data_IF_730903804031
#
_entry.id   IF_730903804031
#
_cell.length_a   1.000
_cell.length_b   1.000
_cell.length_c   1.000
_cell.angle_alpha   90.00
_cell.angle_beta   90.00
_cell.angle_gamma   90.00
#
_symmetry.space_group_name_H-M   'P 1'
#
loop_
_entity.id
_entity.type
_entity.pdbx_description
1 polymer ?
#
# COMPACT_ATOMS: atom_id res chain seq x y z
N UNK A 1 -13.80 -43.27 27.75
CA UNK A 1 -14.24 -41.77 26.41
C UNK A 1 -13.19 -40.93 26.07
N UNK A 2 -11.26 -41.64 26.35
CA UNK A 2 -10.20 -41.19 25.13
C UNK A 2 -9.93 -41.77 23.76
N UNK A 3 -10.52 -42.55 23.10
CA UNK A 3 -10.37 -42.99 21.63
C UNK A 3 -11.19 -42.22 20.93
N UNK A 4 -12.52 -42.06 20.86
CA UNK A 4 -13.23 -41.33 19.88
C UNK A 4 -13.00 -40.02 19.86
N UNK A 5 -12.21 -38.85 20.46
CA UNK A 5 -11.43 -37.94 20.03
C UNK A 5 -10.46 -37.79 19.23
N UNK A 6 -9.97 -38.79 19.44
CA UNK A 6 -8.46 -39.02 18.52
C UNK A 6 -8.65 -39.53 16.81
N UNK A 7 -9.39 -40.33 16.63
CA UNK A 7 -10.03 -40.43 15.30
C UNK A 7 -10.66 -39.18 14.56
N UNK A 8 -11.57 -38.14 15.30
CA UNK A 8 -11.82 -36.75 14.72
C UNK A 8 -10.75 -36.21 13.89
N UNK A 9 -9.99 -36.07 14.95
CA UNK A 9 -8.54 -34.96 15.11
C UNK A 9 -7.73 -35.37 14.07
N UNK A 10 -7.97 -36.74 13.28
CA UNK A 10 -6.93 -37.20 12.25
C UNK A 10 -7.77 -37.14 10.97
N UNK A 11 -8.97 -36.90 10.77
CA UNK A 11 -9.83 -37.15 9.78
C UNK A 11 -9.91 -35.20 9.43
N UNK A 12 -9.65 -34.78 10.52
CA UNK A 12 -9.45 -33.25 10.50
C UNK A 12 -8.47 -32.86 9.70
N UNK A 13 -7.30 -33.69 10.04
CA UNK A 13 -5.99 -32.93 9.11
C UNK A 13 -5.90 -33.55 8.15
N UNK A 14 -6.49 -34.88 7.88
CA UNK A 14 -6.14 -34.60 6.52
C UNK A 14 -7.30 -34.41 5.54
N UNK A 15 -8.54 -33.88 6.13
CA UNK A 15 -9.32 -33.05 4.77
C UNK A 15 -8.35 -31.55 5.06
N UNK A 16 -8.06 -30.82 5.65
CA UNK A 16 -6.63 -29.95 5.18
C UNK A 16 -5.76 -29.73 4.22
N UNK A 17 -5.10 -31.07 4.40
CA UNK A 17 -3.92 -31.09 3.63
C UNK A 17 -4.21 -31.01 2.35
N UNK A 18 -5.40 -32.23 1.97
CA UNK A 18 -6.17 -32.11 0.54
C UNK A 18 -6.88 -30.76 0.49
N UNK A 19 -7.05 -30.17 1.01
CA UNK A 19 -7.75 -28.94 0.51
C UNK A 19 -6.50 -27.91 0.64
N UNK A 20 -5.47 -27.42 0.77
CA UNK A 20 -4.19 -27.25 0.84
C UNK A 20 -3.36 -27.54 -0.86
N UNK A 21 -3.55 -29.12 -1.03
CA UNK A 21 -3.10 -29.83 -2.07
C UNK A 21 -4.09 -29.19 -3.71
N UNK A 22 -5.25 -29.04 -2.87
CA UNK A 22 -6.33 -28.59 -4.21
C UNK A 22 -5.85 -26.79 -4.05
N UNK A 23 -5.64 -26.24 -3.07
CA UNK A 23 -5.31 -24.42 -3.30
C UNK A 23 -4.08 -24.48 -4.77
N UNK A 24 -3.02 -25.00 -4.06
CA UNK A 24 -1.76 -25.34 -4.50
C UNK A 24 -2.01 -25.58 -6.14
N UNK A 25 -3.26 -25.99 -6.38
CA UNK A 25 -3.32 -26.97 -7.64
C UNK A 25 -3.95 -26.05 -8.42
N UNK A 26 -4.65 -24.70 -7.79
CA UNK A 26 -6.04 -24.10 -8.50
C UNK A 26 -4.82 -22.90 -8.51
N UNK A 27 -3.58 -22.38 -7.51
CA UNK A 27 -2.98 -21.62 -7.82
C UNK A 27 -1.64 -21.99 -9.20
N UNK A 28 -1.23 -23.07 -9.30
CA UNK A 28 -0.23 -23.21 -10.21
C UNK A 28 -0.80 -23.21 -11.42
N UNK A 29 -2.47 -23.39 -11.66
CA UNK A 29 -3.22 -23.42 -13.03
C UNK A 29 -3.04 -22.09 -13.14
N UNK A 30 -4.05 -21.19 -12.29
CA UNK A 30 -3.59 -19.73 -12.79
C UNK A 30 -2.49 -19.11 -12.69
N UNK A 31 -1.43 -19.45 -12.39
CA UNK A 31 0.22 -19.29 -12.78
C UNK A 31 0.10 -19.31 -13.94
N UNK A 32 0.38 -20.74 -14.77
CA UNK A 32 0.37 -21.06 -15.87
C UNK A 32 -0.81 -20.52 -16.86
N UNK A 33 -1.89 -19.88 -16.45
CA UNK A 33 -2.38 -18.98 -17.61
C UNK A 33 -2.26 -17.59 -17.76
N UNK A 34 -1.53 -17.43 -15.89
CA UNK A 34 -1.04 -15.84 -16.29
C UNK A 34 0.48 -16.06 -17.28
N UNK A 35 1.30 -16.84 -17.02
CA UNK A 35 2.49 -16.82 -17.93
C UNK A 35 2.33 -17.11 -19.31
N UNK A 36 1.20 -17.72 -19.90
CA UNK A 36 0.51 -17.89 -20.91
C UNK A 36 0.20 -16.51 -21.40
N UNK A 37 -0.53 -15.35 -21.11
CA UNK A 37 -1.05 -13.98 -21.17
C UNK A 37 0.11 -13.17 -20.86
N UNK A 38 1.19 -13.31 -20.27
CA UNK A 38 2.73 -12.50 -20.89
C UNK A 38 3.38 -13.00 -22.05
N UNK A 39 3.11 -14.26 -21.99
CA UNK A 39 4.00 -14.58 -23.69
C UNK A 39 3.13 -13.85 -24.34
N UNK A 40 1.94 -14.63 -24.53
CA UNK A 40 0.88 -13.77 -26.00
C UNK A 40 1.05 -12.06 -25.86
N UNK A 41 1.25 -11.43 -24.53
CA UNK A 41 1.80 -9.75 -24.73
C UNK A 41 2.78 -9.42 -24.85
N UNK A 42 4.16 -10.64 -24.63
CA UNK A 42 4.81 -10.23 -25.21
C UNK A 42 4.97 -10.78 -26.78
N UNK A 43 4.71 -11.51 -27.16
CA UNK A 43 4.38 -11.82 -28.50
C UNK A 43 3.62 -10.60 -29.39
N UNK A 44 2.56 -10.15 -28.97
CA UNK A 44 1.82 -8.85 -29.14
C UNK A 44 2.46 -7.78 -29.42
N UNK A 45 3.57 -7.85 -28.27
CA UNK A 45 4.59 -6.65 -28.13
C UNK A 45 5.78 -6.87 -28.75
N UNK A 46 6.26 -7.59 -29.70
CA UNK A 46 7.01 -7.82 -30.91
C UNK A 46 6.58 -7.82 -32.13
N UNK A 47 4.89 -7.90 -32.09
CA UNK A 47 4.45 -8.01 -33.57
C UNK A 47 3.72 -6.18 -33.89
N UNK A 48 3.79 -5.61 -32.51
CA UNK A 48 4.02 -3.85 -32.75
C UNK A 48 5.71 -3.22 -32.95
N UNK A 49 6.29 -3.84 -31.88
CA UNK A 49 7.80 -3.10 -32.39
C UNK A 49 8.29 -3.16 -34.10
N UNK A 50 7.92 -4.17 -34.97
CA UNK A 50 8.45 -4.31 -35.82
C UNK A 50 7.44 -4.06 -36.94
N UNK A 51 6.42 -3.61 -36.63
CA UNK A 51 5.39 -2.75 -37.83
C UNK A 51 5.99 -1.53 -37.44
N UNK A 52 6.07 -0.70 -38.81
CA UNK A 52 6.59 0.74 -39.24
C UNK A 52 5.00 1.25 -38.75
N UNK A 53 4.88 2.61 -37.93
CA UNK A 53 3.88 3.75 -37.87
C UNK A 53 2.99 4.06 -38.81
N UNK A 54 2.10 3.11 -39.23
CA UNK A 54 1.20 2.75 -40.37
C UNK A 54 -0.13 3.57 -39.98
N UNK A 55 0.01 4.86 -40.56
CA UNK A 55 -1.72 5.49 -39.93
C UNK A 55 -2.86 4.67 -40.39
N UNK A 56 -3.06 3.34 -40.46
CA UNK A 56 -3.70 1.94 -40.44
C UNK A 56 -4.43 1.58 -39.14
N UNK A 57 -2.86 1.98 -38.12
CA UNK A 57 -3.01 1.47 -36.70
C UNK A 57 -3.83 2.00 -35.81
N UNK A 58 -4.13 3.39 -36.44
CA UNK A 58 -4.41 4.77 -35.63
C UNK A 58 -5.80 4.35 -35.58
N UNK A 59 -6.70 3.99 -36.72
CA UNK A 59 -7.48 4.12 -37.30
C UNK A 59 -8.18 3.16 -36.48
N UNK A 60 -7.76 1.91 -36.65
CA UNK A 60 -8.08 0.50 -36.18
C UNK A 60 -8.50 0.97 -34.12
N UNK A 61 -7.04 1.05 -33.71
CA UNK A 61 -7.30 1.47 -32.61
C UNK A 61 -8.56 2.57 -32.36
N UNK A 62 -8.90 3.52 -32.63
CA UNK A 62 -9.93 4.17 -33.01
C UNK A 62 -11.11 3.20 -32.95
N UNK A 63 -11.38 2.61 -34.46
CA UNK A 63 -12.61 1.95 -34.81
C UNK A 63 -12.63 0.81 -33.20
N UNK A 64 -12.12 0.22 -32.12
CA UNK A 64 -11.72 -0.82 -31.36
C UNK A 64 -12.22 0.27 -30.41
N UNK A 65 -12.10 1.22 -29.97
CA UNK A 65 -12.67 1.93 -28.93
C UNK A 65 -13.89 2.92 -29.43
N UNK A 66 -14.25 3.19 -30.32
CA UNK A 66 -15.81 3.11 -30.63
C UNK A 66 -16.66 1.82 -30.55
N UNK A 67 -15.62 0.49 -30.80
CA UNK A 67 -16.33 -0.53 -30.53
C UNK A 67 -16.74 -0.65 -29.45
N UNK A 68 -15.92 -0.66 -28.04
CA UNK A 68 -16.05 -0.71 -26.53
C UNK A 68 -16.74 0.39 -26.12
N UNK A 69 -17.03 1.24 -26.48
CA UNK A 69 -17.83 2.56 -25.93
C UNK A 69 -19.15 1.81 -26.37
N UNK A 70 -19.85 1.54 -27.81
CA UNK A 70 -20.62 1.58 -27.69
C UNK A 70 -21.22 -0.35 -27.19
N UNK A 71 -20.80 -0.93 -26.65
CA UNK A 71 -20.88 -1.94 -25.81
C UNK A 71 -20.70 -1.67 -24.05
N UNK A 72 -20.31 -0.54 -24.17
CA UNK A 72 -20.79 -0.38 -22.57
C UNK A 72 -22.10 0.46 -22.60
N UNK A 73 -22.31 1.02 -23.85
CA UNK A 73 -23.50 2.02 -24.18
C UNK A 73 -24.48 0.66 -23.51
N UNK A 74 -24.75 0.00 -24.20
CA UNK A 74 -25.47 -1.00 -24.60
C UNK A 74 -25.53 -1.82 -23.43
N UNK A 75 -24.53 -2.63 -22.45
CA UNK A 75 -24.46 -2.58 -21.33
C UNK A 75 -25.53 -1.89 -20.01
N UNK A 76 -25.27 -0.79 -20.08
CA UNK A 76 -25.62 0.59 -19.27
C UNK A 76 -27.27 0.50 -19.68
N UNK A 77 -27.38 0.22 -21.14
CA UNK A 77 -28.99 0.04 -21.15
C UNK A 77 -29.31 -0.94 -20.49
N UNK A 78 -28.92 -1.74 -20.82
CA UNK A 78 -29.65 -3.40 -19.83
C UNK A 78 -29.67 -3.13 -18.92
N UNK A 79 -28.87 -2.45 -18.38
CA UNK A 79 -28.75 -2.48 -16.56
C UNK A 79 -30.05 -1.30 -16.53
N UNK A 80 -30.58 -0.32 -16.83
CA UNK A 80 -31.51 0.50 -17.35
C UNK A 80 -32.82 -0.39 -17.31
N UNK A 81 -32.94 -1.10 -18.11
CA UNK A 81 -33.93 -1.96 -18.43
C UNK A 81 -34.09 -3.01 -17.62
N UNK A 82 -33.32 -3.99 -17.32
CA UNK A 82 -33.29 -4.51 -15.24
C UNK A 82 -33.64 -3.69 -14.53
N UNK A 83 -33.10 -2.66 -13.90
CA UNK A 83 -33.66 -1.95 -12.84
C UNK A 83 -34.99 -1.57 -13.20
N UNK A 84 -35.52 -1.28 -14.30
CA UNK A 84 -37.22 -0.59 -14.71
C UNK A 84 -38.08 -1.73 -14.86
N UNK A 85 -37.20 -3.14 -15.00
CA UNK A 85 -38.13 -4.31 -15.01
C UNK A 85 -38.35 -5.06 -13.60
N UNK A 86 -37.79 -4.21 -12.43
CA UNK A 86 -38.17 -4.53 -11.35
C UNK A 86 -39.51 -3.57 -10.46
N UNK A 87 -40.87 -3.82 -10.83
CA UNK A 87 -41.87 -3.33 -10.15
C UNK A 87 -41.54 -3.84 -8.56
N UNK A 88 -40.89 -2.41 -7.68
CA UNK A 88 -41.35 -1.93 -6.50
C UNK A 88 -43.16 -2.31 -6.45
N UNK A 89 -43.12 -3.30 -5.28
CA UNK A 89 -44.48 -3.58 -4.30
C UNK A 89 -44.62 -4.42 -4.21
N UNK A 90 -45.00 -5.09 -2.79
CA UNK A 90 -45.90 -5.46 -2.06
C UNK A 90 -45.82 -7.19 -1.67
N UNK A 91 -45.57 -7.30 -0.26
CA UNK A 91 -46.56 -8.75 0.04
C UNK A 91 -47.21 -9.39 0.09
N UNK A 92 -47.20 -10.90 -0.50
CA UNK A 92 -47.81 -11.94 0.27
C UNK A 92 -47.87 -13.48 -0.76
N UNK A 93 -47.25 -14.60 0.73
CA UNK A 93 -46.99 -15.81 -0.32
C UNK A 93 -47.83 -16.86 -1.05
N UNK A 94 -47.57 -17.22 -2.19
CA UNK A 94 -48.12 -18.81 -1.84
C UNK A 94 -47.64 -19.33 -3.06
N UNK A 95 -46.75 -20.65 -3.16
CA UNK A 95 -45.74 -21.40 -4.32
C UNK A 95 -46.46 -22.25 -4.95
N UNK A 96 -46.23 -22.53 -6.41
CA UNK A 96 -44.65 -23.94 -5.72
C UNK A 96 -43.55 -23.34 -7.55
N UNK A 97 -42.28 -23.44 -7.28
CA UNK A 97 -41.40 -23.94 -7.65
C UNK A 97 -41.23 -24.52 -9.25
N UNK A 98 -40.36 -23.96 -10.03
CA UNK A 98 -39.45 -24.53 -10.59
C UNK A 98 -38.23 -24.66 -9.56
N UNK A 99 -36.42 -25.42 -9.45
CA UNK A 99 -36.05 -25.43 -8.92
C UNK A 99 -35.10 -24.32 -9.12
N UNK A 100 -34.26 -23.36 -8.17
CA UNK A 100 -33.63 -22.90 -8.01
C UNK A 100 -32.47 -23.61 -7.78
N UNK A 101 -31.08 -22.92 -8.24
CA UNK A 101 -29.56 -23.82 -7.57
C UNK A 101 -29.55 -23.40 -6.32
N UNK A 102 -30.44 -24.14 -5.54
CA UNK A 102 -30.05 -23.87 -3.98
C UNK A 102 -28.83 -23.07 -3.17
N UNK A 103 -29.49 -21.37 -3.05
CA UNK A 103 -29.35 -20.20 -2.60
C UNK A 103 -28.92 -20.54 -1.23
N UNK A 104 -29.60 -21.21 -0.41
CA UNK A 104 -29.17 -21.39 0.64
C UNK A 104 -27.52 -22.31 0.77
N UNK A 105 -27.06 -23.25 -0.23
CA UNK A 105 -25.43 -23.38 -0.53
C UNK A 105 -24.81 -22.80 -0.52
N UNK A 106 -24.93 -21.79 -1.28
CA UNK A 106 -24.10 -19.99 -1.54
C UNK A 106 -24.08 -19.35 -0.63
N UNK A 107 -25.23 -19.16 0.52
CA UNK A 107 -25.43 -18.49 1.51
C UNK A 107 -24.39 -19.18 2.65
N UNK A 108 -24.62 -20.60 2.70
CA UNK A 108 -23.90 -21.46 3.47
C UNK A 108 -22.09 -21.19 2.94
N UNK A 109 -21.99 -21.57 1.84
CA UNK A 109 -20.66 -21.50 1.17
C UNK A 109 -19.69 -19.71 1.38
N UNK A 110 -20.66 -18.74 1.37
CA UNK A 110 -20.44 -17.45 1.70
C UNK A 110 -19.99 -16.88 3.20
N UNK A 111 -20.88 -18.20 4.18
CA UNK A 111 -20.77 -17.49 5.63
C UNK A 111 -19.72 -18.64 6.05
N UNK A 112 -19.09 -19.57 5.01
CA UNK A 112 -18.00 -20.59 5.58
C UNK A 112 -16.51 -19.50 4.85
N UNK A 113 -16.61 -19.12 3.80
CA UNK A 113 -15.91 -17.94 2.98
C UNK A 113 -16.01 -16.87 4.15
N UNK A 114 -16.72 -16.20 4.74
CA UNK A 114 -16.43 -15.00 6.11
C UNK A 114 -16.16 -15.48 6.96
N UNK A 115 -15.98 -17.01 7.79
CA UNK A 115 -15.68 -17.49 8.53
C UNK A 115 -13.88 -17.43 8.14
N UNK A 116 -13.62 -17.58 7.63
CA UNK A 116 -11.82 -16.98 7.24
C UNK A 116 -12.00 -15.68 8.37
N UNK A 117 -12.75 -14.95 8.55
CA UNK A 117 -12.53 -13.61 9.22
C UNK A 117 -12.33 -13.62 10.29
N UNK A 118 -13.23 -14.75 11.48
CA UNK A 118 -12.94 -16.01 12.37
C UNK A 118 -11.54 -16.48 12.79
N UNK A 119 -11.07 -17.13 11.60
CA UNK A 119 -10.04 -18.12 11.30
C UNK A 119 -8.79 -17.17 11.68
N UNK A 120 -8.52 -16.00 11.14
CA UNK A 120 -7.31 -15.10 10.60
C UNK A 120 -7.97 -14.05 10.77
N UNK A 121 -8.26 -13.23 12.27
CA UNK A 121 -8.38 -12.09 12.40
C UNK A 121 -7.52 -11.04 11.94
N UNK A 122 -6.01 -11.13 12.54
CA UNK A 122 -5.10 -10.11 11.73
C UNK A 122 -4.90 -10.61 10.19
N UNK A 123 -5.50 -10.66 9.31
CA UNK A 123 -5.74 -10.46 7.73
C UNK A 123 -7.00 -9.65 7.37
N UNK A 124 -8.22 -9.70 8.35
CA UNK A 124 -8.96 -8.86 8.56
C UNK A 124 -8.54 -7.43 8.56
N UNK A 125 -7.91 -6.79 9.73
CA UNK A 125 -7.19 -5.81 10.40
C UNK A 125 -5.91 -5.48 9.13
N UNK A 126 -5.17 -6.39 8.75
CA UNK A 126 -4.19 -5.74 7.34
C UNK A 126 -5.64 -5.60 6.50
N UNK A 127 -6.79 -6.27 5.98
CA UNK A 127 -7.48 -6.04 5.22
C UNK A 127 -7.99 -4.65 5.28
N UNK A 128 -8.49 -4.06 6.07
CA UNK A 128 -9.29 -3.15 6.74
C UNK A 128 -8.14 -1.92 6.51
N UNK A 129 -7.00 -2.00 7.40
CA UNK A 129 -5.88 -1.13 7.68
C UNK A 129 -5.62 -0.81 5.94
N UNK A 130 -5.12 -1.47 5.52
CA UNK A 130 -4.78 -1.51 3.40
C UNK A 130 -6.40 -1.05 2.80
N UNK A 131 -7.30 -1.17 3.05
CA UNK A 131 -8.54 -0.31 2.13
C UNK A 131 -8.39 1.33 2.70
N UNK A 132 -8.47 1.31 4.11
CA UNK A 132 -7.94 3.38 4.01
C UNK A 132 -7.08 3.74 3.63
N UNK A 133 -6.22 2.97 2.89
CA UNK A 133 -4.53 3.36 2.35
C UNK A 133 -5.23 4.42 0.77
N UNK A 134 -4.52 5.15 0.89
CA UNK A 134 -4.56 5.75 -0.52
C UNK A 134 -4.22 5.00 -1.70
N UNK A 135 -4.85 4.86 -3.18
CA UNK A 135 -4.69 4.58 -4.26
C UNK A 135 -3.34 4.19 -4.66
N UNK A 136 -2.55 4.79 -4.56
CA UNK A 136 -0.73 4.81 -4.41
C UNK A 136 0.01 4.12 -3.76
N UNK A 137 -0.64 3.75 -2.08
CA UNK A 137 0.46 3.31 -1.02
C UNK A 137 -0.68 1.69 -1.07
N UNK A 138 -1.92 1.65 -2.21
CA UNK A 138 -1.97 0.39 -2.30
C UNK A 138 -1.19 -0.45 -3.48
N UNK A 139 -0.44 0.06 -3.87
CA UNK A 139 0.18 -0.05 -4.95
C UNK A 139 1.73 -0.99 -4.50
N UNK A 140 1.76 -0.49 -3.59
CA UNK A 140 3.28 -0.85 -2.49
C UNK A 140 2.55 -2.17 -1.80
N UNK A 141 1.30 -1.97 -0.99
CA UNK A 141 1.00 -3.18 -0.65
C UNK A 141 0.55 -4.46 -1.73
N UNK A 142 0.56 -4.33 -2.50
CA UNK A 142 0.17 -5.15 -3.67
C UNK A 142 1.36 -5.86 -4.37
N UNK A 143 2.51 -5.32 -4.32
CA UNK A 143 3.76 -5.58 -4.20
C UNK A 143 4.48 -6.53 -3.56
N UNK A 144 4.18 -5.92 -2.29
CA UNK A 144 4.63 -6.84 -0.71
C UNK A 144 4.15 -8.17 -0.76
N UNK A 145 2.63 -8.16 -1.25
CA UNK A 145 1.50 -9.26 -1.30
C UNK A 145 2.28 -9.84 -2.89
N UNK A 146 2.63 -9.87 -3.43
CA UNK A 146 3.32 -10.35 -4.84
C UNK A 146 4.02 -11.24 -4.46
N UNK A 147 4.96 -10.59 -3.33
CA UNK A 147 6.49 -11.01 -3.06
C UNK A 147 6.41 -11.90 -2.16
N UNK A 148 5.28 -12.50 -1.43
CA UNK A 148 4.64 -13.34 -0.30
C UNK A 148 4.80 -12.77 0.46
N UNK A 149 5.19 -11.37 1.31
CA UNK A 149 5.12 -10.69 2.51
C UNK A 149 3.66 -10.10 2.75
N UNK A 150 3.23 -10.09 4.00
CA UNK A 150 2.22 -9.45 5.01
C UNK A 150 2.19 -7.88 4.86
N UNK A 151 1.90 -6.74 4.08
CA UNK A 151 1.98 -5.64 3.91
C UNK A 151 1.58 -4.88 5.79
N UNK A 152 2.11 -4.65 6.30
CA UNK A 152 2.38 -4.18 7.70
C UNK A 152 1.80 -2.47 8.09
N UNK A 153 0.65 -2.12 8.00
CA UNK A 153 0.43 -0.14 8.25
C UNK A 153 1.61 0.14 9.67
N UNK A 154 2.56 0.89 9.52
CA UNK A 154 3.06 1.76 10.29
C UNK A 154 2.40 3.07 10.67
N UNK A 155 2.36 3.59 12.02
CA UNK A 155 2.18 4.94 11.45
C UNK A 155 3.79 6.12 12.29
N UNK A 156 4.09 5.21 12.43
CA UNK A 156 6.25 5.58 12.38
C UNK A 156 6.87 6.09 11.15
N UNK A 157 7.32 7.12 10.11
CA UNK A 157 8.09 7.33 9.06
C UNK A 157 9.26 6.43 9.58
N UNK A 158 10.23 5.65 8.74
CA UNK A 158 11.80 5.59 9.22
C UNK A 158 12.80 6.23 8.70
N UNK A 159 13.91 6.68 9.18
CA UNK A 159 15.06 7.62 8.79
C UNK A 159 15.49 7.20 7.66
N UNK A 160 14.33 8.29 6.40
CA UNK A 160 15.34 7.91 4.61
C UNK A 160 16.35 8.26 4.55
N UNK A 161 16.88 9.75 5.45
CA UNK A 161 18.43 10.19 5.33
C UNK A 161 19.67 8.34 5.46
N UNK A 162 19.10 7.89 5.78
CA UNK A 162 19.82 6.36 6.07
C UNK A 162 20.05 6.28 5.02
N UNK A 163 19.08 6.15 4.16
CA UNK A 163 19.38 5.86 2.50
C UNK A 163 20.67 6.09 1.60
N UNK A 164 21.35 5.82 1.32
CA UNK A 164 22.65 6.08 0.44
C UNK A 164 21.79 7.23 -1.19
N UNK A 165 22.52 8.41 -0.86
CA UNK A 165 21.72 9.51 -1.83
C UNK A 165 20.94 10.45 -1.10
N UNK A 166 20.38 9.52 -0.30
CA UNK A 166 18.79 10.85 0.36
C UNK A 166 19.78 11.59 1.53
N UNK A 167 19.43 13.30 1.32
CA UNK A 167 19.54 13.84 2.31
C UNK A 167 18.86 14.26 3.00
N UNK A 168 18.45 14.90 4.29
CA UNK A 168 17.30 15.61 4.65
C UNK A 168 16.46 16.15 3.98
N UNK A 169 16.39 16.94 2.80
CA UNK A 169 15.84 17.95 1.22
C UNK A 169 15.25 16.78 0.55
N UNK A 170 15.97 15.53 0.54
CA UNK A 170 15.05 14.36 -0.08
C UNK A 170 13.96 13.74 0.49
N UNK A 171 14.73 13.50 1.99
CA UNK A 171 13.65 12.68 3.03
C UNK A 171 12.38 13.44 3.24
N UNK A 172 12.40 14.91 3.51
CA UNK A 172 11.36 15.81 3.54
C UNK A 172 10.73 15.92 2.22
N UNK A 173 10.81 15.82 1.32
CA UNK A 173 10.19 15.47 -0.37
C UNK A 173 9.58 14.19 -0.17
N UNK A 174 10.26 13.38 0.28
CA UNK A 174 10.07 11.73 0.03
C UNK A 174 8.46 12.11 1.24
N UNK A 175 8.87 12.20 2.46
CA UNK A 175 7.57 12.24 3.62
C UNK A 175 6.75 12.89 2.64
N UNK A 176 6.18 14.01 2.51
CA UNK A 176 5.75 15.35 1.97
C UNK A 176 4.40 14.84 0.99
N UNK A 177 5.36 13.72 -0.03
CA UNK A 177 5.09 12.69 -1.29
C UNK A 177 4.42 11.69 -0.25
N UNK A 178 4.23 11.48 1.00
CA UNK A 178 3.77 10.25 1.39
C UNK A 178 4.56 9.22 1.87
N UNK A 179 6.23 9.10 1.49
CA UNK A 179 6.82 7.64 0.82
C UNK A 179 7.54 7.97 2.64
N UNK A 180 7.31 7.22 3.52
CA UNK A 180 7.79 6.63 4.85
C UNK A 180 8.49 5.78 5.18
N UNK A 181 8.70 4.64 4.50
CA UNK A 181 9.26 3.53 4.75
C UNK A 181 10.78 3.35 3.47
N UNK A 182 11.68 2.43 4.25
CA UNK A 182 12.55 2.08 3.23
C UNK A 182 12.43 0.73 2.04
N UNK A 183 10.79 -0.02 2.21
CA UNK A 183 10.16 -0.62 1.53
C UNK A 183 9.32 0.17 0.26
N UNK A 184 8.70 1.18 0.41
CA UNK A 184 7.93 1.72 -0.33
C UNK A 184 9.13 3.06 -0.73
N UNK A 185 9.97 3.35 -0.97
CA UNK A 185 11.25 4.08 -1.55
C UNK A 185 11.86 2.97 -2.40
N UNK A 186 12.36 1.85 -2.10
CA UNK A 186 12.31 0.91 -2.86
C UNK A 186 11.70 0.35 -3.85
N UNK A 187 10.41 0.38 -4.12
CA UNK A 187 9.12 0.13 -5.19
C UNK A 187 9.12 1.71 -5.92
N UNK A 188 9.94 2.69 -5.60
CA UNK A 188 9.35 4.08 -6.62
C UNK A 188 10.31 3.57 -8.15
N UNK A 189 9.69 4.10 -8.83
CA UNK A 189 10.26 3.98 -10.22
C UNK A 189 10.85 5.74 -10.47
N UNK A 190 11.79 5.35 -11.61
CA UNK A 190 12.68 6.32 -11.71
C UNK A 190 12.05 8.03 -11.97
N UNK A 191 11.07 8.04 -12.93
CA UNK A 191 9.85 9.27 -13.19
C UNK A 191 9.25 9.68 -11.47
N UNK A 192 8.76 8.85 -10.96
CA UNK A 192 8.53 8.86 -9.93
C UNK A 192 9.39 9.34 -8.73
N UNK A 193 10.56 9.16 -8.28
CA UNK A 193 12.18 9.57 -7.75
C UNK A 193 12.71 10.35 -8.23
N UNK A 194 12.41 10.69 -9.65
CA UNK A 194 12.77 12.34 -10.31
C UNK A 194 11.72 13.27 -10.18
N UNK A 195 10.27 13.16 -10.02
CA UNK A 195 9.25 14.19 -9.81
C UNK A 195 9.28 14.51 -8.09
N UNK A 196 9.30 13.39 -7.46
CA UNK A 196 8.75 13.80 -6.23
C UNK A 196 10.21 14.90 -5.26
N UNK A 197 11.73 14.06 -5.67
CA UNK A 197 12.71 14.38 -5.41
C UNK A 197 12.89 16.02 -6.55
N UNK A 198 12.41 16.22 -6.96
CA UNK A 198 12.21 17.47 -7.84
C UNK A 198 13.60 17.62 -8.77
N UNK A 199 14.10 16.44 -9.40
CA UNK A 199 15.64 16.20 -9.79
C UNK A 199 15.15 17.34 -11.08
N UNK A 200 16.18 17.83 -11.79
CA UNK A 200 16.53 18.51 -13.03
C UNK A 200 16.89 17.76 -13.80
N UNK A 201 16.86 17.80 -15.01
CA UNK A 201 17.31 16.37 -16.13
C UNK A 201 18.75 16.21 -15.76
N UNK A 202 19.57 17.09 -15.73
CA UNK A 202 21.26 16.83 -15.07
C UNK A 202 20.96 16.57 -13.95
N UNK A 203 20.72 16.67 -13.21
CA UNK A 203 21.50 15.99 -11.82
C UNK A 203 20.61 15.09 -11.75
N UNK A 204 19.29 14.90 -12.65
CA UNK A 204 18.58 13.38 -12.17
C UNK A 204 19.76 12.29 -12.97
N UNK A 205 20.43 12.60 -14.08
CA UNK A 205 21.34 11.71 -14.31
C UNK A 205 22.65 11.36 -13.88
N UNK A 206 23.06 12.49 -13.16
CA UNK A 206 24.22 12.28 -12.22
C UNK A 206 24.15 11.13 -10.70
N UNK A 207 22.77 10.64 -10.19
CA UNK A 207 21.80 9.78 -9.42
C UNK A 207 21.71 8.18 -10.09
N UNK A 208 22.64 7.65 -9.30
CA UNK A 208 22.59 6.41 -9.62
C UNK A 208 20.81 5.65 -8.62
N UNK A 209 19.60 6.01 -9.19
CA UNK A 209 18.43 5.44 -8.22
C UNK A 209 18.07 3.97 -8.53
N UNK A 210 19.31 2.65 -9.25
CA UNK A 210 19.15 1.57 -8.81
C UNK A 210 19.82 1.17 -7.74
N UNK A 211 21.33 2.14 -7.72
CA UNK A 211 21.85 2.02 -6.46
C UNK A 211 20.80 2.79 -4.69
N UNK A 212 20.07 3.64 -5.35
CA UNK A 212 19.71 4.46 -3.90
C UNK A 212 18.42 3.45 -3.78
N UNK A 213 17.76 2.76 -4.66
CA UNK A 213 16.33 1.28 -4.16
C UNK A 213 16.82 0.30 -3.63
N UNK A 214 18.32 -0.23 -4.27
CA UNK A 214 19.01 -1.36 -3.79
C UNK A 214 19.33 -1.10 -2.28
N UNK A 215 19.87 0.10 -1.83
CA UNK A 215 19.91 0.69 -0.48
C UNK A 215 18.80 0.77 0.29
N UNK A 216 17.81 1.25 0.01
CA UNK A 216 16.17 1.14 0.51
C UNK A 216 15.55 -0.06 1.13
N UNK A 217 16.26 -1.30 -0.21
CA UNK A 217 15.86 -2.47 0.15
C UNK A 217 16.50 -3.48 1.09
N UNK A 218 18.22 -3.17 1.37
CA UNK A 218 19.11 -3.62 2.12
C UNK A 218 18.71 -3.15 3.11
N UNK A 219 18.05 -1.77 3.94
CA UNK A 219 17.84 -1.39 4.87
C UNK A 219 16.48 -1.64 4.87
N UNK A 220 15.73 -1.67 4.20
CA UNK A 220 14.25 -2.76 4.64
C UNK A 220 14.65 -3.88 5.63
N UNK A 221 15.15 -4.77 4.51
CA UNK A 221 15.66 -6.45 5.20
C UNK A 221 16.42 -6.52 6.62
N UNK A 222 17.58 -5.44 6.66
CA UNK A 222 18.40 -5.20 7.35
C UNK A 222 17.41 -4.71 9.20
N UNK A 223 16.38 -3.93 9.04
CA UNK A 223 15.21 -3.57 9.70
C UNK A 223 14.22 -4.33 9.76
N UNK A 224 14.11 -5.27 9.76
CA UNK A 224 12.74 -6.04 9.29
C UNK A 224 11.63 -5.28 8.63
N UNK A 225 11.64 -4.14 8.06
CA UNK A 225 11.08 -3.25 7.70
C UNK A 225 10.02 -3.88 6.08
N UNK A 226 10.24 -4.94 5.87
CA UNK A 226 9.69 -5.54 4.70
C UNK A 226 8.49 -5.60 4.27
N UNK A 227 7.45 -4.76 3.65
CA UNK A 227 6.59 -4.86 3.34
C UNK A 227 5.54 -3.83 4.24
N UNK A 228 6.80 -3.05 5.09
CA UNK A 228 6.05 -1.39 6.02
C UNK A 228 5.27 -1.07 5.24
N UNK A 229 3.93 0.12 5.40
CA UNK A 229 3.35 0.74 4.56
C UNK A 229 3.76 1.91 5.76
N UNK A 230 3.79 2.91 5.54
CA UNK A 230 3.67 4.23 6.07
C UNK A 230 2.29 4.43 5.85
N UNK A 231 1.26 4.66 7.03
CA UNK A 231 0.14 5.60 7.16
C UNK A 231 -0.07 7.21 6.73
N UNK A 232 1.02 7.50 6.17
CA UNK A 232 1.21 9.22 5.93
C UNK A 232 0.58 10.08 7.02
N UNK A 233 0.95 9.58 8.07
CA UNK A 233 0.95 11.14 9.05
C UNK A 233 1.69 12.44 8.98
N UNK A 234 1.03 13.07 9.41
CA UNK A 234 1.73 14.85 9.10
C UNK A 234 3.30 14.60 10.00
N UNK A 235 4.49 14.80 8.92
CA UNK A 235 6.07 14.95 9.38
C UNK A 235 6.87 16.19 9.61
N UNK A 236 7.50 17.14 10.14
CA UNK A 236 7.59 18.22 9.67
C UNK A 236 8.90 17.88 10.20
N UNK A 237 9.68 18.74 9.22
CA UNK A 237 11.29 19.02 9.32
C UNK A 237 11.73 20.07 10.29
N UNK A 238 12.38 19.34 11.45
CA UNK A 238 12.84 19.48 12.87
C UNK A 238 14.04 20.61 13.01
N UNK A 239 15.00 19.82 11.45
CA UNK A 239 16.22 20.51 11.14
C UNK A 239 15.98 21.68 10.69
N UNK A 240 14.77 22.04 10.19
CA UNK A 240 14.63 23.77 10.23
C UNK A 240 14.66 24.27 11.74
N UNK A 241 14.34 24.17 12.93
CA UNK A 241 14.38 24.85 14.40
C UNK A 241 16.12 24.74 14.17
N UNK A 242 16.41 25.88 14.64
CA UNK A 242 17.81 26.01 15.08
C UNK A 242 18.36 25.57 16.86
N UNK A 243 19.55 24.57 16.32
CA UNK A 243 19.88 23.57 17.51
C UNK A 243 19.45 22.08 17.22
N UNK A 244 18.33 21.79 16.33
CA UNK A 244 18.04 20.49 16.37
C UNK A 244 18.84 19.67 15.26
N UNK A 245 19.55 19.13 14.93
CA UNK A 245 20.28 18.06 14.05
C UNK A 245 19.24 17.03 14.13
N UNK A 246 20.28 16.12 12.82
CA UNK A 246 19.23 14.98 12.57
C UNK A 246 19.35 13.90 13.69
N UNK A 247 20.05 13.83 14.42
CA UNK A 247 20.20 13.18 15.88
C UNK A 247 19.05 13.44 16.54
N UNK A 248 18.70 14.27 16.97
CA UNK A 248 17.72 14.91 18.03
C UNK A 248 16.26 14.52 17.51
N UNK A 249 16.43 15.31 15.73
CA UNK A 249 15.19 15.20 15.24
C UNK A 249 14.58 13.34 15.42
N UNK A 250 15.77 12.88 15.23
CA UNK A 250 14.99 11.44 15.11
C UNK A 250 14.89 10.99 16.03
N UNK A 251 15.26 11.19 17.51
CA UNK A 251 14.99 10.80 18.72
C UNK A 251 13.19 11.42 19.79
N UNK A 252 13.33 12.63 18.69
CA UNK A 252 11.88 13.77 18.95
C UNK A 252 11.10 12.47 17.99
N UNK A 253 11.44 11.98 16.72
CA UNK A 253 10.10 11.01 15.49
C UNK A 253 10.03 9.71 16.66
N UNK A 254 11.34 8.93 17.22
CA UNK A 254 11.37 7.99 17.89
C UNK A 254 10.25 7.90 18.95
N UNK A 255 10.20 8.96 19.73
CA UNK A 255 9.36 9.59 20.99
C UNK A 255 7.88 9.72 20.20
N UNK A 256 7.33 9.81 19.41
CA UNK A 256 6.24 10.18 18.48
C UNK A 256 5.79 11.78 18.07
N UNK A 257 6.77 12.40 19.06
CA UNK A 257 6.88 13.64 18.05
C UNK A 257 6.87 14.11 16.96
N UNK A 258 6.34 14.43 15.70
CA UNK A 258 6.61 14.28 14.59
C UNK A 258 6.15 15.55 14.13
N UNK A 259 5.73 16.42 14.53
CA UNK A 259 4.90 18.07 13.92
C UNK A 259 5.02 19.06 14.92
N UNK A 260 5.57 20.50 14.10
CA UNK A 260 5.79 21.99 15.22
C UNK A 260 5.04 21.90 16.20
N UNK A 261 3.37 21.34 15.76
CA UNK A 261 2.37 21.38 16.86
C UNK A 261 3.01 20.37 18.04
N UNK A 262 3.23 19.69 18.22
CA UNK A 262 3.34 18.41 18.90
C UNK A 262 4.81 19.49 19.55
N UNK A 263 5.62 19.30 19.02
CA UNK A 263 6.91 19.90 19.72
C UNK A 263 6.61 20.86 20.71
N UNK A 264 5.96 22.09 20.20
CA UNK A 264 5.51 23.36 21.04
C UNK A 264 4.55 22.98 22.11
N UNK A 265 3.57 21.93 22.22
CA UNK A 265 2.95 21.92 23.31
C UNK A 265 3.58 20.78 24.19
N UNK A 266 4.68 20.27 23.75
CA UNK A 266 5.62 19.45 24.81
C UNK A 266 6.21 19.80 25.65
N UNK A 267 6.36 19.65 27.14
CA UNK A 267 6.71 20.52 27.97
C UNK A 267 8.38 20.31 28.05
N UNK A 268 9.15 21.29 28.15
CA UNK A 268 10.85 21.05 28.28
C UNK A 268 11.39 20.38 29.29
N UNK A 269 10.64 19.83 30.04
CA UNK A 269 11.19 18.46 30.94
C UNK A 269 11.28 17.02 30.19
N UNK A 270 10.14 16.88 29.10
CA UNK A 270 10.15 15.76 28.79
C UNK A 270 11.17 15.89 27.49
N UNK A 271 10.78 17.23 26.61
CA UNK A 271 11.76 17.08 25.75
C UNK A 271 13.35 17.24 26.22
N UNK A 272 13.82 17.36 26.86
CA UNK A 272 15.31 16.88 27.87
C UNK A 272 15.34 15.68 28.13
N UNK A 273 14.76 14.84 28.54
CA UNK A 273 14.54 13.67 28.97
C UNK A 273 14.35 12.90 27.44
N UNK A 274 13.78 12.80 26.66
CA UNK A 274 13.35 12.40 25.18
C UNK A 274 14.75 12.58 24.23
N UNK A 275 15.68 13.62 24.12
CA UNK A 275 16.72 14.15 23.70
C UNK A 275 17.90 13.67 24.17
N UNK A 276 18.06 13.44 25.71
CA UNK A 276 19.09 12.99 26.19
C UNK A 276 20.49 13.47 25.80
N UNK A 277 20.65 14.82 25.58
CA UNK A 277 21.69 15.73 25.37
C UNK A 277 23.08 15.16 26.34
N UNK A 278 24.12 14.96 25.17
CA UNK A 278 25.42 14.10 26.16
C UNK A 278 26.51 15.57 25.67
N UNK A 279 26.08 16.77 25.10
CA UNK A 279 26.48 17.64 24.90
C UNK A 279 27.13 18.34 26.08
N UNK A 280 28.42 19.03 26.47
CA UNK A 280 28.78 20.18 27.42
C UNK A 280 27.79 20.90 27.89
N UNK A 281 27.51 21.40 26.43
CA UNK A 281 26.20 22.65 26.54
C UNK A 281 24.93 22.29 26.60
N UNK A 282 24.01 22.35 27.16
CA UNK A 282 22.72 22.23 27.28
C UNK A 282 21.78 22.59 26.11
N UNK A 283 21.28 21.77 25.51
CA UNK A 283 20.28 22.21 24.53
C UNK A 283 18.77 23.22 25.19
N UNK A 284 19.12 24.25 24.21
CA UNK A 284 18.08 25.45 23.99
C UNK A 284 16.29 25.22 23.85
N UNK A 285 15.95 23.85 24.47
CA UNK A 285 14.68 23.79 24.28
C UNK A 285 13.40 24.83 24.69
N UNK A 286 13.63 25.92 24.98
CA UNK A 286 12.72 26.99 25.07
C UNK A 286 12.73 27.20 23.88
N UNK A 287 13.99 27.56 23.50
CA UNK A 287 13.81 28.40 22.04
C UNK A 287 13.57 27.48 20.82
N UNK A 288 13.34 25.87 21.05
CA UNK A 288 13.15 25.12 20.32
C UNK A 288 11.64 25.03 20.62
N UNK A 289 10.76 25.49 21.25
CA UNK A 289 9.27 25.37 21.76
C UNK A 289 8.95 26.54 21.05
N UNK A 290 9.46 27.56 21.24
CA UNK A 290 9.22 28.82 20.71
C UNK A 290 9.79 28.85 18.98
N UNK A 291 10.26 28.70 18.57
CA UNK A 291 10.53 28.52 16.83
C UNK A 291 9.58 27.37 16.49
N UNK A 292 8.88 26.10 17.34
CA UNK A 292 8.12 25.13 16.66
C UNK A 292 6.59 26.13 16.54
N UNK A 293 6.51 26.81 17.98
CA UNK A 293 5.45 27.37 17.88
C UNK A 293 5.20 28.63 16.55
N UNK A 294 5.87 29.43 16.00
CA UNK A 294 6.14 30.27 14.98
C UNK A 294 5.87 29.24 13.54
N UNK A 295 6.78 28.01 13.48
CA UNK A 295 6.58 27.38 12.14
C UNK A 295 4.92 26.86 11.86
N UNK A 296 4.72 25.91 13.34
CA UNK A 296 3.26 25.76 13.23
C UNK A 296 2.33 26.56 12.77
N UNK A 297 2.44 27.67 13.36
CA UNK A 297 1.43 29.10 12.89
C UNK A 297 1.67 29.61 11.41
N UNK A 298 3.41 30.01 10.96
CA UNK A 298 3.10 29.83 9.13
C UNK A 298 2.58 28.68 8.44
N UNK A 299 2.85 27.18 9.22
CA UNK A 299 1.63 26.30 8.50
C UNK A 299 0.56 26.38 8.64
N UNK A 300 0.06 26.76 9.64
CA UNK A 300 -1.60 26.88 9.61
C UNK A 300 -2.18 27.90 8.80
N UNK A 301 -1.39 29.01 8.51
CA UNK A 301 -1.83 29.94 7.61
C UNK A 301 -1.51 29.96 6.13
N UNK A 302 -0.75 28.98 5.99
CA UNK A 302 -0.62 28.37 4.30
C UNK A 302 -1.64 27.69 3.66
#
# INVERSE_FOLDING_TARGET
>A
MKKGLQVLVWGALAGLAAFLGMLVKQKNTALEVAQARLAQMEQRMGQLAVAPIDTRNERELRAQLAEKTAEIAQLRAQLADLAAATPVVGTRQTAPSTPEPDNELWRQRLVMETGWHAKAPGLVMVGRAVDTLPPVKLAYANRAVQARIVPEVVPQPQDLSAVAGVGAIYEQRLYNAGIGTYWELAMLDDDALRRILKLDKARAASIDFNALRASARNLAAETGAVGYIWNGEPVDDFQAIKGIGKVYEQRLYNAGIRTYAALAHTPPEQLLEIVQARSPVPPDVASWIAQARELAEAKAAT
#
